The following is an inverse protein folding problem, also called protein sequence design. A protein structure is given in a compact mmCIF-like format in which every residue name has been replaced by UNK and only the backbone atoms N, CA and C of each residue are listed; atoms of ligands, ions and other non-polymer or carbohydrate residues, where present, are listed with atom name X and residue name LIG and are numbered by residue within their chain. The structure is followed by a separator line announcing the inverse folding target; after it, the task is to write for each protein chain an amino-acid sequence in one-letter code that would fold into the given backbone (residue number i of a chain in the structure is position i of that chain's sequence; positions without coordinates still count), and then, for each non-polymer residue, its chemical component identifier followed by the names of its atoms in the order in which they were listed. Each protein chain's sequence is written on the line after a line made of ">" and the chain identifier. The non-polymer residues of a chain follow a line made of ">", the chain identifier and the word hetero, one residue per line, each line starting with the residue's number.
data_IF_375627574425
#
_entry.id   IF_375627574425
#
_cell.length_a   1.000
_cell.length_b   1.000
_cell.length_c   1.000
_cell.angle_alpha   90.00
_cell.angle_beta   90.00
_cell.angle_gamma   90.00
#
_symmetry.space_group_name_H-M   'P 1'
#
loop_
_entity.id
_entity.type
_entity.pdbx_description
1 polymer ?
#
# COMPACT_ATOMS: atom_id res chain seq x y z
N UNK A 1 -18.37 20.15 0.22
CA UNK A 1 -18.41 18.98 -0.78
C UNK A 1 -17.50 18.37 -0.33
N UNK A 2 -16.90 17.16 0.71
CA UNK A 2 -16.86 16.40 1.37
C UNK A 2 -18.04 15.07 0.86
N UNK A 3 -18.73 15.19 0.40
CA UNK A 3 -19.65 14.44 0.22
C UNK A 3 -20.72 14.15 -1.21
N UNK A 4 -20.10 14.99 -2.09
CA UNK A 4 -20.28 15.05 -3.29
C UNK A 4 -19.57 13.73 -3.94
N UNK A 5 -20.44 12.84 -4.90
CA UNK A 5 -19.80 11.95 -5.54
C UNK A 5 -18.72 12.11 -6.62
N UNK A 6 -17.21 12.50 -6.16
CA UNK A 6 -15.88 13.20 -6.84
C UNK A 6 -15.37 11.65 -6.90
N UNK A 7 -14.81 11.00 -8.29
CA UNK A 7 -14.60 9.98 -8.05
C UNK A 7 -12.70 10.46 -7.81
N UNK A 8 -12.52 11.88 -7.54
CA UNK A 8 -11.09 12.08 -7.22
C UNK A 8 -10.65 12.36 -5.61
N UNK A 9 -12.01 12.43 -4.80
CA UNK A 9 -11.86 12.63 -3.77
C UNK A 9 -13.31 12.62 -2.52
N UNK A 10 -12.97 12.79 -1.30
CA UNK A 10 -14.90 13.08 -0.84
C UNK A 10 -15.12 11.83 -0.40
N UNK A 11 -14.64 10.59 -0.09
CA UNK A 11 -14.56 9.39 0.89
C UNK A 11 -14.60 9.63 1.94
N UNK A 12 -15.48 9.53 3.08
CA UNK A 12 -15.10 9.77 4.35
C UNK A 12 -15.25 8.07 4.90
N UNK A 13 -14.31 7.86 5.64
CA UNK A 13 -13.72 6.78 6.20
C UNK A 13 -12.98 6.42 7.73
N UNK A 14 -13.11 5.27 8.20
CA UNK A 14 -12.26 5.55 10.05
C UNK A 14 -10.77 4.55 9.23
N UNK A 15 -10.19 4.56 10.46
CA UNK A 15 -8.87 3.92 10.36
C UNK A 15 -9.02 2.35 10.13
N UNK A 16 -10.03 2.10 10.66
CA UNK A 16 -10.22 0.51 10.85
C UNK A 16 -10.57 -0.34 9.23
N UNK A 17 -11.64 0.97 9.06
CA UNK A 17 -12.26 0.66 7.45
C UNK A 17 -11.00 0.73 6.34
N UNK A 18 -10.37 0.97 6.43
CA UNK A 18 -9.04 1.84 5.93
C UNK A 18 -8.03 0.65 6.21
N UNK A 19 -7.65 0.16 7.51
CA UNK A 19 -7.03 -1.01 7.63
C UNK A 19 -7.70 -2.31 7.05
N UNK A 20 -8.91 -2.43 6.90
CA UNK A 20 -9.80 -3.83 6.32
C UNK A 20 -9.14 -3.78 5.29
N UNK A 21 -9.26 -2.46 4.02
CA UNK A 21 -9.26 -2.29 2.91
C UNK A 21 -8.04 -2.75 1.97
N UNK A 22 -6.87 -2.24 3.03
CA UNK A 22 -5.42 -2.31 2.65
C UNK A 22 -5.49 -3.86 2.99
N UNK A 23 -5.41 -4.58 3.57
CA UNK A 23 -5.23 -5.61 3.99
C UNK A 23 -5.56 -6.95 3.19
N UNK A 24 -7.15 -6.46 2.74
CA UNK A 24 -7.88 -7.23 1.79
C UNK A 24 -7.40 -7.47 0.58
N UNK A 25 -7.04 -5.80 0.15
CA UNK A 25 -6.07 -6.04 -1.03
C UNK A 25 -4.09 -6.95 -0.79
N UNK A 26 -4.18 -6.63 -0.14
CA UNK A 26 -2.64 -7.46 0.52
C UNK A 26 -2.92 -8.68 0.29
N UNK A 27 -4.03 -9.31 0.69
CA UNK A 27 -4.22 -10.50 0.94
C UNK A 27 -5.16 -11.37 -0.44
N UNK A 28 -5.19 -10.14 -1.40
CA UNK A 28 -5.44 -10.48 -2.65
C UNK A 28 -4.51 -10.67 -3.54
N UNK A 29 -3.23 -9.88 -3.53
CA UNK A 29 -1.96 -10.38 -3.62
C UNK A 29 -1.11 -11.34 -3.39
N UNK A 30 -1.64 -11.86 -2.25
CA UNK A 30 -0.56 -12.89 -1.44
C UNK A 30 -1.23 -14.86 -1.75
N UNK A 31 -2.64 -14.31 -2.13
CA UNK A 31 -3.23 -15.72 -1.62
C UNK A 31 -2.86 -17.01 -2.61
N UNK A 32 -3.05 -16.04 -4.08
CA UNK A 32 -2.33 -16.98 -4.93
C UNK A 32 -1.11 -17.68 -4.96
N UNK A 33 -0.20 -16.93 -4.06
CA UNK A 33 1.44 -17.66 -4.12
C UNK A 33 1.15 -18.80 -2.95
N UNK A 34 0.48 -17.99 -1.72
CA UNK A 34 0.17 -19.19 -0.45
C UNK A 34 -0.56 -20.70 -1.00
N UNK A 35 -1.64 -20.33 -1.73
CA UNK A 35 -2.05 -21.57 -2.13
C UNK A 35 -1.29 -22.67 -3.17
N UNK A 36 -0.46 -21.90 -3.90
CA UNK A 36 0.58 -22.54 -5.05
C UNK A 36 1.30 -23.34 -3.85
N UNK A 37 2.61 -22.63 -2.75
CA UNK A 37 3.31 -23.13 -2.23
C UNK A 37 3.00 -24.00 -1.02
N UNK A 38 1.62 -23.97 -0.78
CA UNK A 38 1.29 -25.38 0.15
C UNK A 38 0.68 -26.04 -0.72
N UNK A 39 0.16 -25.98 -2.15
CA UNK A 39 -0.32 -26.96 -3.02
C UNK A 39 -1.75 -27.29 -2.53
N UNK A 40 -2.47 -25.87 -2.07
CA UNK A 40 -3.83 -25.90 -1.47
C UNK A 40 -4.80 -25.45 -2.71
N UNK A 41 -6.09 -26.16 -3.19
CA UNK A 41 -7.08 -25.99 -3.57
C UNK A 41 -8.05 -24.38 -2.98
N UNK A 42 -8.18 -23.55 -3.51
CA UNK A 42 -9.14 -22.70 -2.92
C UNK A 42 -10.37 -22.81 -2.08
N UNK A 43 -10.86 -24.31 -2.55
CA UNK A 43 -11.56 -24.52 -1.77
C UNK A 43 -11.60 -25.47 -0.58
N UNK A 44 -10.26 -25.61 -0.39
CA UNK A 44 -9.88 -25.74 1.18
C UNK A 44 -9.53 -24.49 2.37
N UNK A 45 -9.67 -23.29 1.47
CA UNK A 45 -9.77 -22.37 2.24
C UNK A 45 -11.22 -21.87 2.93
N UNK A 46 -10.99 -21.15 4.72
CA UNK A 46 -12.71 -21.10 5.14
C UNK A 46 -13.05 -20.20 4.12
N UNK A 47 -14.77 -20.20 4.21
CA UNK A 47 -15.53 -19.54 3.14
C UNK A 47 -14.77 -18.18 2.79
N UNK A 48 -15.10 -17.29 4.29
CA UNK A 48 -14.55 -15.93 3.79
C UNK A 48 -13.34 -15.30 2.71
N UNK A 49 -12.39 -16.71 2.93
CA UNK A 49 -11.51 -16.50 2.07
C UNK A 49 -11.03 -17.22 0.76
N UNK A 50 -12.49 -17.62 0.40
CA UNK A 50 -12.67 -18.17 -0.59
C UNK A 50 -12.68 -17.13 -1.78
N UNK A 51 -13.45 -15.98 -1.30
CA UNK A 51 -14.29 -15.23 -2.14
C UNK A 51 -13.09 -13.66 -2.30
N UNK A 52 -12.52 -13.96 -3.41
CA UNK A 52 -11.53 -12.79 -3.89
C UNK A 52 -12.18 -11.70 -4.25
N UNK A 53 -11.79 -10.66 -3.74
CA UNK A 53 -12.63 -9.72 -4.50
C UNK A 53 -11.43 -8.43 -5.61
N UNK A 54 -10.27 -8.97 -6.16
CA UNK A 54 -9.52 -8.94 -6.84
C UNK A 54 -8.70 -9.89 -7.17
N UNK A 55 -8.22 -10.27 -8.45
CA UNK A 55 -7.20 -11.19 -8.51
C UNK A 55 -6.06 -10.74 -8.38
N UNK A 56 -4.53 -11.99 -7.75
CA UNK A 56 -3.80 -11.39 -7.41
C UNK A 56 -2.82 -10.14 -8.82
N UNK A 57 -3.05 -10.96 -10.29
CA UNK A 57 -2.51 -10.47 -10.96
C UNK A 57 -3.26 -8.79 -11.59
N UNK A 58 -4.57 -8.55 -11.39
CA UNK A 58 -4.88 -7.28 -10.73
C UNK A 58 -4.41 -6.35 -10.51
N UNK A 59 -4.23 -6.88 -8.76
CA UNK A 59 -3.65 -5.84 -8.12
C UNK A 59 -2.07 -5.59 -8.12
N UNK A 60 -1.36 -6.74 -8.60
CA UNK A 60 -0.08 -6.38 -9.81
C UNK A 60 -0.27 -5.18 -10.42
N UNK A 61 -1.14 -5.18 -11.81
CA UNK A 61 -1.30 -3.99 -12.57
C UNK A 61 -1.45 -2.95 -11.87
N UNK A 62 -2.21 -2.67 -10.74
CA UNK A 62 -2.28 -1.47 -9.76
C UNK A 62 -1.54 -0.75 -9.25
N UNK A 63 -0.38 -1.54 -9.15
CA UNK A 63 0.97 -1.61 -8.49
C UNK A 63 2.11 -1.50 -8.82
N UNK A 64 1.68 -1.98 -10.61
CA UNK A 64 3.12 -1.80 -12.02
C UNK A 64 3.11 -0.25 -11.94
N UNK A 65 4.66 0.33 -11.84
CA UNK A 65 5.11 1.33 -11.78
C UNK A 65 4.72 2.41 -13.78
N UNK A 66 3.62 3.10 -13.84
CA UNK A 66 3.65 3.79 -14.98
C UNK A 66 4.54 4.93 -15.73
N UNK A 67 4.49 5.72 -14.60
CA UNK A 67 4.99 6.82 -14.66
C UNK A 67 6.24 7.28 -13.82
N UNK A 68 6.89 7.93 -13.57
CA UNK A 68 7.57 8.10 -12.97
C UNK A 68 7.42 9.57 -11.98
N UNK A 69 7.34 9.63 -11.04
CA UNK A 69 5.89 10.02 -10.16
C UNK A 69 7.07 11.84 -9.42
N UNK A 70 8.30 11.57 -9.73
CA UNK A 70 9.50 12.62 -9.88
C UNK A 70 9.08 14.22 -10.36
N UNK A 71 9.73 15.20 -9.87
CA UNK A 71 9.98 16.22 -10.74
C UNK A 71 11.47 16.42 -10.24
N UNK A 72 11.99 17.51 -11.44
CA UNK A 72 13.47 17.68 -11.19
C UNK A 72 14.02 18.27 -9.63
N UNK A 73 12.87 18.99 -8.88
CA UNK A 73 12.68 19.55 -7.71
C UNK A 73 13.01 18.19 -6.50
N UNK A 74 12.48 17.21 -6.69
CA UNK A 74 12.76 16.17 -6.21
C UNK A 74 13.29 15.84 -4.90
N UNK A 75 13.73 16.26 -3.47
CA UNK A 75 15.20 15.45 -3.07
C UNK A 75 15.86 14.58 -3.42
N UNK A 76 17.32 14.41 -3.77
CA UNK A 76 17.57 12.87 -4.64
C UNK A 76 17.31 11.95 -3.40
N UNK A 77 17.31 11.99 -1.98
CA UNK A 77 17.02 10.82 -1.12
C UNK A 77 15.35 10.04 -1.54
N UNK A 78 14.91 11.35 -2.24
CA UNK A 78 13.39 10.54 -2.14
C UNK A 78 13.14 9.81 -4.45
N UNK A 79 14.36 9.72 -4.69
CA UNK A 79 14.15 9.24 -6.26
C UNK A 79 14.32 7.74 -6.15
N UNK A 80 13.35 7.21 -6.02
CA UNK A 80 12.50 7.29 -6.97
C UNK A 80 10.94 6.62 -6.54
N UNK A 81 9.89 7.55 -6.59
CA UNK A 81 8.58 7.42 -6.42
C UNK A 81 8.29 7.04 -7.95
N UNK A 82 7.38 5.95 -8.61
CA UNK A 82 6.22 5.94 -9.14
C UNK A 82 5.03 5.61 -9.23
N UNK A 83 4.15 6.16 -10.30
CA UNK A 83 3.10 6.24 -9.86
C UNK A 83 2.22 4.87 -10.65
N UNK A 84 1.10 4.46 -10.42
CA UNK A 84 0.94 3.33 -10.73
C UNK A 84 -0.81 3.66 -10.68
N UNK A 85 -1.87 3.02 -11.36
CA UNK A 85 -2.88 3.47 -11.06
C UNK A 85 -3.82 3.33 -9.65
N UNK A 86 -3.73 4.93 -9.58
CA UNK A 86 -3.94 5.18 -8.27
C UNK A 86 -3.13 5.06 -7.28
N UNK A 87 -1.85 4.77 -7.09
CA UNK A 87 -0.93 4.38 -6.16
C UNK A 87 0.49 5.70 -6.38
N UNK A 88 1.22 5.77 -5.48
CA UNK A 88 2.19 6.00 -5.25
C UNK A 88 3.39 4.62 -4.88
N UNK A 89 4.55 4.08 -5.57
CA UNK A 89 5.27 2.97 -5.93
C UNK A 89 6.36 3.19 -5.31
N UNK A 90 7.07 2.65 -4.40
CA UNK A 90 8.43 3.02 -3.74
C UNK A 90 9.14 1.61 -3.89
N UNK A 91 10.20 1.61 -4.99
CA UNK A 91 11.23 0.01 -4.42
C UNK A 91 11.85 -0.30 -3.80
N UNK A 92 12.04 -1.28 -3.03
CA UNK A 92 13.08 -1.12 -1.83
C UNK A 92 14.54 -0.83 -2.27
N UNK A 93 15.29 -0.06 -1.51
CA UNK A 93 16.27 0.34 -1.32
C UNK A 93 17.28 0.12 -0.83
N UNK A 94 18.51 -0.75 -0.38
CA UNK A 94 19.16 -0.56 0.63
C UNK A 94 20.31 0.21 0.08
N UNK A 95 20.23 0.75 1.68
CA UNK A 95 22.00 1.54 1.86
C UNK A 95 22.87 0.77 2.38
N UNK A 96 24.21 0.97 1.59
CA UNK A 96 25.31 0.32 1.25
C UNK A 96 26.52 1.06 3.16
N UNK A 97 25.80 1.81 3.35
CA UNK A 97 26.41 3.02 4.53
C UNK A 97 25.84 2.68 6.15
N UNK A 98 24.85 2.42 6.22
CA UNK A 98 23.86 2.66 7.20
C UNK A 98 23.07 0.88 7.83
N UNK A 99 23.01 0.20 7.04
CA UNK A 99 22.04 -1.19 7.34
C UNK A 99 20.55 -0.63 7.07
N UNK A 100 20.09 0.26 7.21
CA UNK A 100 18.91 0.84 6.72
C UNK A 100 18.55 0.53 5.44
N UNK A 101 17.52 -0.30 5.26
CA UNK A 101 16.61 -0.78 4.43
C UNK A 101 15.33 -0.06 4.01
N UNK A 102 14.73 0.92 3.32
CA UNK A 102 13.73 1.39 2.81
C UNK A 102 13.01 -0.02 2.27
N UNK A 103 11.90 -0.17 2.71
CA UNK A 103 11.21 -1.73 1.83
C UNK A 103 10.63 -1.17 0.71
N UNK A 104 10.49 -2.26 -0.38
CA UNK A 104 9.34 -1.88 -1.21
C UNK A 104 8.23 -1.65 -0.45
N UNK A 105 7.02 -0.81 -0.89
CA UNK A 105 6.18 -0.40 0.01
C UNK A 105 5.14 1.03 -1.46
N UNK A 106 3.74 0.43 -0.86
CA UNK A 106 2.83 1.44 -2.13
C UNK A 106 2.04 2.35 -1.02
N UNK A 107 1.67 3.23 -1.29
CA UNK A 107 1.07 4.40 -0.60
C UNK A 107 0.09 5.08 -1.42
N UNK A 108 -1.17 5.67 -0.64
CA UNK A 108 -1.74 6.79 -1.27
C UNK A 108 -1.84 7.93 -0.24
N UNK A 109 -1.66 9.33 -0.40
CA UNK A 109 -1.77 10.21 0.43
C UNK A 109 -3.35 11.16 0.16
N UNK A 110 -4.15 11.53 0.90
CA UNK A 110 -5.08 12.24 0.75
C UNK A 110 -5.31 13.89 1.53
N UNK A 111 -5.73 15.03 0.78
CA UNK A 111 -6.15 16.16 1.91
C UNK A 111 -6.86 16.91 1.52
N UNK A 112 -7.87 17.38 2.16
CA UNK A 112 -9.09 17.69 2.25
C UNK A 112 -9.10 18.52 3.36
N UNK A 113 -9.74 19.93 3.09
CA UNK A 113 -10.11 21.24 3.55
C UNK A 113 -9.91 20.50 5.68
N UNK A 114 -8.49 20.97 6.14
CA UNK A 114 -8.77 20.63 7.61
C UNK A 114 -7.83 19.40 7.98
N UNK A 115 -7.86 18.59 7.06
CA UNK A 115 -7.77 17.10 7.01
C UNK A 115 -6.90 16.22 6.33
N UNK A 116 -5.64 15.85 6.75
CA UNK A 116 -4.95 14.60 5.91
C UNK A 116 -5.29 13.73 5.92
N UNK A 117 -4.84 12.37 5.51
CA UNK A 117 -4.83 10.86 5.40
C UNK A 117 -3.37 10.35 4.76
N UNK A 118 -3.09 9.07 5.11
CA UNK A 118 -1.75 8.30 3.91
C UNK A 118 -2.65 7.03 4.63
N UNK A 119 -2.47 5.84 3.73
CA UNK A 119 -2.48 4.72 3.60
C UNK A 119 -1.29 4.30 2.74
N UNK A 120 -0.46 3.25 4.00
CA UNK A 120 0.76 2.47 3.34
C UNK A 120 0.82 1.00 3.25
N UNK A 121 1.13 0.64 2.58
CA UNK A 121 0.95 -0.91 2.32
C UNK A 121 2.74 -1.45 2.05
N UNK A 122 2.79 -2.36 3.44
CA UNK A 122 4.19 -2.70 3.15
C UNK A 122 4.51 -4.20 2.57
N UNK A 123 4.61 -4.58 1.50
CA UNK A 123 4.24 -6.34 1.37
C UNK A 123 5.65 -6.85 1.73
N UNK A 124 5.82 -8.29 2.08
CA UNK A 124 6.77 -9.01 2.78
C UNK A 124 7.10 -9.38 1.17
N UNK A 125 8.60 -8.99 1.09
CA UNK A 125 9.66 -9.10 -0.38
C UNK A 125 10.80 -10.80 -0.19
N UNK A 126 10.74 -11.03 1.32
CA UNK A 126 10.99 -12.31 1.67
C UNK A 126 10.68 -13.27 0.97
N UNK A 127 11.18 -14.10 -0.27
CA UNK A 127 11.18 -15.07 -1.20
C UNK A 127 11.03 -16.38 0.29
N UNK A 128 10.82 -16.25 1.15
CA UNK A 128 11.22 -17.60 2.08
C UNK A 128 9.61 -17.45 3.28
N UNK A 129 9.17 -16.34 3.08
CA UNK A 129 7.80 -16.07 3.85
C UNK A 129 6.76 -17.15 3.09
N UNK A 130 6.49 -17.71 3.86
CA UNK A 130 5.00 -18.62 3.77
C UNK A 130 3.99 -18.75 4.55
N UNK A 131 4.02 -17.50 4.91
CA UNK A 131 2.48 -16.94 5.32
C UNK A 131 2.07 -16.14 4.27
N UNK A 132 0.65 -17.04 5.06
CA UNK A 132 -0.72 -15.98 4.16
C UNK A 132 -0.50 -14.26 4.22
N UNK A 133 -0.36 -14.07 5.37
CA UNK A 133 -0.72 -12.48 6.18
C UNK A 133 0.73 -12.32 5.97
N UNK A 134 1.56 -11.77 5.34
CA UNK A 134 3.10 -11.30 5.64
C UNK A 134 3.18 -9.71 4.94
N UNK A 135 3.30 -8.84 6.03
CA UNK A 135 3.47 -7.17 5.73
C UNK A 135 2.70 -6.43 6.37
N UNK A 136 3.11 -5.26 6.12
CA UNK A 136 2.67 -4.45 6.96
C UNK A 136 1.44 -2.94 6.12
N UNK A 137 0.55 -3.05 7.01
CA UNK A 137 -0.14 -1.90 6.33
C UNK A 137 -0.42 -0.86 7.67
N UNK A 138 -0.21 0.44 7.24
CA UNK A 138 -0.26 1.61 7.98
C UNK A 138 -1.38 2.77 7.46
N UNK A 139 -2.28 3.15 8.72
CA UNK A 139 -3.03 4.23 8.03
C UNK A 139 -3.10 4.90 9.33
N UNK A 140 -2.42 6.49 8.70
CA UNK A 140 -3.41 7.38 9.96
C UNK A 140 -3.71 8.54 8.92
N UNK A 141 -5.02 8.85 10.25
CA UNK A 141 -5.91 9.70 9.53
C UNK A 141 -5.94 11.61 10.44
N UNK A 142 -5.22 12.62 10.31
CA UNK A 142 -5.40 13.93 11.29
C UNK A 142 -6.58 14.67 10.53
N UNK A 143 -6.91 15.09 11.61
CA UNK A 143 -7.62 16.73 11.73
C UNK A 143 -7.19 17.93 11.40
N UNK A 144 -5.64 17.97 10.66
CA UNK A 144 -4.76 18.67 10.26
C UNK A 144 -4.54 19.07 8.62
N UNK A 145 -4.30 20.04 8.19
CA UNK A 145 -3.88 20.16 7.00
C UNK A 145 -2.34 20.34 7.05
N UNK A 146 -1.68 20.58 5.17
CA UNK A 146 -0.64 20.51 5.35
C UNK A 146 0.51 19.93 6.40
N UNK A 147 -0.12 18.57 7.29
CA UNK A 147 1.11 17.88 7.50
C UNK A 147 2.11 16.93 6.44
N UNK A 148 3.65 17.63 6.38
CA UNK A 148 4.51 17.19 5.13
C UNK A 148 5.45 15.60 5.74
N UNK A 149 5.24 15.23 6.97
CA UNK A 149 6.24 14.39 7.51
C UNK A 149 5.23 13.06 7.58
N UNK A 150 3.54 13.44 7.31
CA UNK A 150 3.23 11.94 7.67
C UNK A 150 3.57 10.95 6.79
N UNK A 151 4.19 11.12 5.63
CA UNK A 151 4.57 9.83 4.97
C UNK A 151 5.62 9.48 5.92
N UNK A 152 6.44 10.37 6.28
CA UNK A 152 8.34 9.51 7.04
C UNK A 152 7.81 8.87 7.95
N UNK A 153 6.11 9.49 8.78
CA UNK A 153 5.64 8.71 10.02
C UNK A 153 5.19 7.43 9.38
N UNK A 154 4.63 6.94 9.05
CA UNK A 154 3.50 6.26 8.38
C UNK A 154 5.27 5.50 7.74
N UNK A 155 5.91 5.33 7.01
CA UNK A 155 6.99 4.46 6.71
C UNK A 155 7.58 4.44 8.10
N UNK A 156 8.27 4.62 8.85
CA UNK A 156 9.28 4.79 10.09
C UNK A 156 8.01 3.54 11.22
N UNK A 157 6.83 4.06 10.93
CA UNK A 157 5.75 2.62 11.69
C UNK A 157 5.66 1.45 10.60
N UNK A 158 6.04 1.15 9.77
CA UNK A 158 6.55 0.03 8.82
C UNK A 158 8.05 -1.04 8.58
#
# INVERSE_FOLDING_TARGET
>A
DNSLKWAGGGLLSNVIDLLLFANTILQCLQSDRYLREKKLSIQSLPTHQQQKFLKSSSVNKLWTPVIRAETDETPELLRPRYYGFGWFISPEKHSSINELSMPYHIYHSGGAVGATSILLIAPCTNINCTDSKCGICVTILANLQSTSEMYNTALYIA
#
